data_IF_488011258104
#
_entry.id   IF_488011258104
#
_cell.length_a   1.000
_cell.length_b   1.000
_cell.length_c   1.000
_cell.angle_alpha   90.00
_cell.angle_beta   90.00
_cell.angle_gamma   90.00
#
_symmetry.space_group_name_H-M   'P 1'
#
loop_
_entity.id
_entity.type
_entity.pdbx_description
1 polymer ?
#
# COMPACT_ATOMS: atom_id res chain seq x y z
N UNK A 1 -2.44 -10.29 -13.56
CA UNK A 1 -2.31 -10.10 -12.10
C UNK A 1 -3.28 -8.81 -11.89
N UNK A 2 -3.76 -8.60 -10.71
CA UNK A 2 -4.68 -8.24 -10.24
C UNK A 2 -6.27 -8.26 -11.11
N UNK A 3 -6.73 -9.13 -10.72
CA UNK A 3 -7.73 -10.43 -11.65
C UNK A 3 -9.20 -9.12 -11.05
N UNK A 4 -8.97 -9.02 -10.45
CA UNK A 4 -9.97 -7.23 -9.86
C UNK A 4 -10.10 -6.28 -10.71
N UNK A 5 -9.17 -6.02 -11.17
CA UNK A 5 -9.01 -5.07 -11.54
C UNK A 5 -8.88 -4.92 -12.80
N UNK A 6 -8.49 -6.00 -14.06
CA UNK A 6 -9.01 -6.52 -14.88
C UNK A 6 -10.37 -6.83 -15.80
N UNK A 7 -10.67 -7.19 -14.52
CA UNK A 7 -12.65 -7.15 -14.50
C UNK A 7 -13.04 -5.91 -14.40
N UNK A 8 -12.96 -4.99 -13.10
CA UNK A 8 -13.88 -3.29 -13.64
C UNK A 8 -12.92 -3.22 -14.61
N UNK A 9 -11.69 -3.05 -14.99
CA UNK A 9 -11.34 -2.36 -16.55
C UNK A 9 -12.19 -3.09 -17.70
N UNK A 10 -12.71 -3.60 -18.10
CA UNK A 10 -13.10 -4.84 -18.79
C UNK A 10 -14.48 -4.49 -19.03
N UNK A 11 -15.56 -4.32 -18.11
CA UNK A 11 -16.42 -3.74 -17.90
C UNK A 11 -16.64 -2.25 -17.93
N UNK A 12 -15.82 -1.49 -17.84
CA UNK A 12 -16.01 0.34 -17.92
C UNK A 12 -15.39 0.24 -19.36
N UNK A 13 -14.60 -0.51 -20.00
CA UNK A 13 -14.13 -0.68 -20.86
C UNK A 13 -15.24 -0.74 -22.22
N UNK A 14 -16.69 -1.64 -22.02
CA UNK A 14 -17.29 -1.96 -22.35
C UNK A 14 -18.83 -0.90 -22.63
N UNK A 15 -17.90 0.16 -21.88
CA UNK A 15 -19.67 1.03 -21.58
C UNK A 15 -20.78 0.51 -20.70
N UNK A 16 -19.98 0.05 -19.57
CA UNK A 16 -21.03 -0.58 -18.22
C UNK A 16 -20.42 0.06 -17.14
N UNK A 17 -21.49 0.30 -16.50
CA UNK A 17 -20.97 1.36 -15.36
C UNK A 17 -20.60 0.03 -14.18
N UNK A 18 -19.02 0.36 -13.31
CA UNK A 18 -19.02 -0.37 -12.21
C UNK A 18 -19.57 0.63 -11.31
N UNK A 19 -20.67 -0.10 -10.49
CA UNK A 19 -20.99 0.09 -9.22
C UNK A 19 -19.92 -0.52 -7.77
N UNK A 20 -20.17 0.27 -6.83
CA UNK A 20 -19.75 -0.57 -5.62
C UNK A 20 -21.28 -0.92 -4.53
N UNK A 21 -20.52 -1.96 -4.28
CA UNK A 21 -21.89 -2.97 -3.17
C UNK A 21 -21.84 -1.73 -1.83
N UNK A 22 -23.24 -1.90 -0.67
CA UNK A 22 -22.72 -1.13 0.09
C UNK A 22 -22.87 -2.15 1.12
N UNK A 23 -22.46 -3.49 0.45
CA UNK A 23 -21.92 -4.45 1.54
C UNK A 23 -20.17 -4.69 1.94
N UNK A 24 -19.64 -4.63 2.76
CA UNK A 24 -18.75 -4.86 2.78
C UNK A 24 -18.56 -6.30 3.41
N UNK A 25 -17.00 -6.78 2.58
CA UNK A 25 -16.67 -7.82 2.46
C UNK A 25 -15.51 -8.08 3.42
N UNK A 26 -15.48 -9.72 4.00
CA UNK A 26 -13.82 -9.74 4.96
C UNK A 26 -12.26 -9.69 4.11
N UNK A 27 -11.44 -9.53 4.39
CA UNK A 27 -10.50 -9.98 3.78
C UNK A 27 -9.45 -11.08 4.39
N UNK A 28 -9.66 -12.61 4.14
CA UNK A 28 -8.94 -13.37 4.88
C UNK A 28 -7.38 -12.91 4.79
N UNK A 29 -6.57 -12.70 6.02
CA UNK A 29 -5.29 -12.70 5.48
C UNK A 29 -4.59 -13.76 6.47
N UNK A 30 -3.83 -14.55 5.90
CA UNK A 30 -2.91 -15.87 6.29
C UNK A 30 -1.87 -15.74 7.41
N UNK A 31 -1.39 -16.16 8.06
CA UNK A 31 -0.13 -15.58 9.25
C UNK A 31 1.21 -16.42 8.24
N UNK A 32 1.82 -14.87 8.30
CA UNK A 32 3.18 -14.69 7.45
C UNK A 32 4.09 -15.07 8.80
N UNK A 33 5.41 -15.24 7.95
CA UNK A 33 6.76 -15.18 8.63
C UNK A 33 7.08 -13.75 7.71
N UNK A 34 8.18 -12.94 8.09
CA UNK A 34 8.40 -11.47 7.56
C UNK A 34 9.00 -11.91 6.07
N UNK A 35 9.44 -12.81 5.56
CA UNK A 35 9.73 -13.14 4.30
C UNK A 35 8.60 -13.05 3.64
N UNK A 36 7.56 -13.81 3.43
CA UNK A 36 6.25 -13.95 3.05
C UNK A 36 5.38 -12.70 3.09
N UNK A 37 5.36 -12.09 4.40
CA UNK A 37 5.11 -10.50 4.61
C UNK A 37 5.49 -10.03 3.23
N UNK A 38 6.77 -9.45 3.24
CA UNK A 38 8.24 -8.67 2.30
C UNK A 38 7.67 -9.10 0.93
N UNK A 39 7.49 -10.23 0.28
CA UNK A 39 6.82 -11.09 -0.79
C UNK A 39 6.11 -10.67 -1.18
N UNK A 40 4.72 -10.81 -0.42
CA UNK A 40 3.62 -10.11 -0.16
C UNK A 40 3.53 -8.86 -1.00
N UNK A 41 4.08 -7.80 0.33
CA UNK A 41 3.85 -6.65 -0.82
C UNK A 41 4.77 -5.99 -1.45
N UNK A 42 5.62 -6.76 -1.89
CA UNK A 42 6.47 -6.80 -3.20
C UNK A 42 5.53 -6.94 -4.42
N UNK A 43 4.85 -8.31 -4.61
CA UNK A 43 3.61 -8.48 -5.27
C UNK A 43 2.75 -7.27 -5.08
N UNK A 44 2.46 -6.63 -4.19
CA UNK A 44 1.25 -5.82 -4.07
C UNK A 44 1.86 -4.67 -5.17
N UNK A 45 2.91 -3.79 -4.65
CA UNK A 45 3.50 -2.81 -5.21
C UNK A 45 4.04 -3.20 -6.83
N UNK A 46 4.43 -4.03 -7.42
CA UNK A 46 4.17 -4.68 -9.04
C UNK A 46 2.99 -4.66 -9.50
N UNK A 47 1.97 -5.03 -8.86
CA UNK A 47 0.85 -5.50 -9.10
C UNK A 47 -0.08 -4.10 -9.51
N UNK A 48 -0.13 -3.07 -8.36
CA UNK A 48 -0.24 -1.80 -8.92
C UNK A 48 0.44 -0.93 -9.71
N UNK A 49 1.93 -1.31 -10.17
CA UNK A 49 2.78 -0.60 -11.28
C UNK A 49 2.15 -0.95 -12.37
N UNK A 50 1.81 -2.33 -12.90
CA UNK A 50 1.48 -2.96 -13.54
C UNK A 50 -0.04 -2.65 -14.49
N UNK A 51 -0.80 -2.05 -12.90
CA UNK A 51 -2.02 -2.71 -13.53
C UNK A 51 -2.26 -0.23 -13.91
N UNK A 52 -1.57 0.44 -12.91
CA UNK A 52 -1.88 1.93 -13.09
C UNK A 52 -0.34 2.35 -12.96
N UNK A 53 0.54 2.37 -13.99
CA UNK A 53 2.06 3.28 -13.78
C UNK A 53 1.84 4.48 -13.24
N UNK A 54 1.55 5.54 -13.36
CA UNK A 54 0.88 6.12 -13.00
C UNK A 54 0.08 6.80 -11.68
N UNK A 55 -0.48 5.76 -11.49
CA UNK A 55 -1.01 5.86 -10.00
C UNK A 55 0.55 5.60 -8.92
N UNK A 56 1.14 4.45 -9.42
CA UNK A 56 2.11 3.77 -8.74
C UNK A 56 3.15 5.09 -8.09
N UNK A 57 3.98 5.75 -9.60
CA UNK A 57 4.37 7.13 -9.41
C UNK A 57 3.86 7.90 -8.51
N UNK A 58 2.78 8.37 -8.28
CA UNK A 58 2.08 9.33 -7.51
C UNK A 58 2.16 8.69 -5.98
N UNK A 59 2.20 7.67 -5.81
CA UNK A 59 2.64 6.93 -4.63
C UNK A 59 2.99 7.13 -3.50
N UNK A 60 4.24 8.24 -4.09
CA UNK A 60 5.65 8.70 -3.38
C UNK A 60 4.54 9.88 -2.76
N UNK A 61 3.89 10.59 -3.20
CA UNK A 61 2.89 11.83 -2.62
C UNK A 61 2.77 11.46 -1.25
N UNK A 62 2.42 10.28 -1.20
CA UNK A 62 1.54 9.73 0.14
C UNK A 62 1.71 9.85 1.84
N UNK A 63 3.70 9.90 1.14
CA UNK A 63 4.27 9.10 2.08
C UNK A 63 4.12 10.16 3.27
N UNK A 64 3.39 10.10 3.91
CA UNK A 64 3.33 11.41 5.28
C UNK A 64 4.86 11.28 5.87
N UNK A 65 4.72 9.98 6.51
CA UNK A 65 6.15 10.31 7.73
C UNK A 65 7.04 10.54 7.63
N UNK A 66 7.29 9.90 6.23
CA UNK A 66 8.82 10.44 5.40
C UNK A 66 9.63 11.59 4.85
N UNK A 67 8.26 12.04 4.48
CA UNK A 67 8.26 13.41 3.97
C UNK A 67 8.33 14.33 5.63
N UNK A 68 7.47 14.62 6.19
CA UNK A 68 7.55 15.05 7.22
C UNK A 68 8.78 15.16 8.12
N UNK A 69 9.30 13.89 8.31
CA UNK A 69 11.16 13.75 8.99
C UNK A 69 11.76 14.62 7.68
N UNK A 70 11.84 14.40 6.66
CA UNK A 70 12.95 14.30 5.73
C UNK A 70 12.94 16.56 6.01
N UNK A 71 11.54 16.72 6.16
CA UNK A 71 11.54 18.26 5.77
C UNK A 71 12.05 18.86 7.03
N UNK A 72 12.02 18.21 8.46
CA UNK A 72 12.16 18.53 9.75
C UNK A 72 13.87 18.48 9.60
N UNK A 73 14.11 17.24 9.19
CA UNK A 73 15.96 17.05 9.15
C UNK A 73 16.25 18.18 8.03
N UNK A 74 15.89 18.86 6.90
CA UNK A 74 16.21 19.82 6.12
C UNK A 74 16.25 21.06 6.56
N UNK A 75 15.01 21.17 7.39
CA UNK A 75 14.94 22.89 7.99
C UNK A 75 15.69 22.76 9.02
N UNK A 76 16.83 21.50 9.36
CA UNK A 76 17.31 21.38 10.95
C UNK A 76 16.86 22.38 11.98
N UNK A 77 15.34 20.98 12.23
CA UNK A 77 15.25 21.51 13.45
C UNK A 77 13.98 22.97 13.38
N UNK A 78 14.20 23.44 12.50
CA UNK A 78 13.15 24.78 12.83
C UNK A 78 11.74 24.59 13.04
N UNK A 79 11.39 25.46 14.26
CA UNK A 79 10.11 25.54 14.89
C UNK A 79 8.83 25.07 14.13
N UNK A 80 8.61 25.70 12.72
CA UNK A 80 7.58 25.84 12.06
C UNK A 80 7.38 24.22 11.34
N UNK A 81 8.74 23.29 11.20
CA UNK A 81 9.07 21.68 10.66
C UNK A 81 9.00 21.14 11.74
N UNK A 82 9.07 21.50 13.49
CA UNK A 82 8.84 21.07 14.38
C UNK A 82 6.98 20.91 14.16
N UNK A 83 6.72 22.07 14.21
CA UNK A 83 4.94 21.95 13.92
C UNK A 83 4.56 20.87 13.18
N UNK A 84 4.80 20.79 11.95
CA UNK A 84 4.47 20.08 10.65
C UNK A 84 4.65 18.87 10.94
N UNK A 85 6.03 18.65 11.56
CA UNK A 85 5.91 17.00 11.82
C UNK A 85 5.39 16.35 13.33
N UNK A 86 4.84 17.30 13.84
CA UNK A 86 3.61 16.86 14.91
C UNK A 86 2.09 16.90 14.20
N UNK A 87 2.02 17.49 13.79
CA UNK A 87 1.13 17.55 13.05
C UNK A 87 0.30 16.61 11.89
N UNK A 88 1.47 16.03 11.40
CA UNK A 88 1.89 15.09 10.11
C UNK A 88 1.64 13.87 10.94
N UNK A 89 1.81 13.76 12.26
CA UNK A 89 1.74 12.09 13.22
C UNK A 89 0.39 12.23 13.63
N UNK A 90 -0.19 13.53 14.65
CA UNK A 90 -1.27 13.32 15.07
C UNK A 90 -2.49 13.25 13.95
N UNK A 91 -2.31 13.71 12.53
CA UNK A 91 -3.36 13.46 11.39
C UNK A 91 -3.07 11.89 11.08
N UNK A 92 -1.74 11.03 10.94
CA UNK A 92 -1.74 10.38 10.38
C UNK A 92 -2.54 9.27 11.67
N UNK A 93 -2.65 9.51 12.68
CA UNK A 93 -2.76 8.76 14.36
C UNK A 93 -4.64 8.93 13.85
N UNK A 94 -4.74 10.34 13.72
CA UNK A 94 -6.04 10.14 13.90
C UNK A 94 -6.95 9.73 12.59
N UNK A 95 -6.85 9.60 11.32
CA UNK A 95 -7.15 8.87 10.68
C UNK A 95 -7.20 6.91 10.25
N UNK A 96 -5.98 6.97 11.43
CA UNK A 96 -6.19 5.39 11.07
C UNK A 96 -7.27 4.50 12.18
N UNK A 97 -7.29 5.30 13.59
CA UNK A 97 -8.21 5.59 14.57
C UNK A 97 -9.17 5.66 14.19
N UNK A 98 -9.77 6.53 13.59
CA UNK A 98 -10.81 7.00 12.93
C UNK A 98 -11.27 5.76 11.90
N UNK A 99 -10.71 5.68 11.04
CA UNK A 99 -10.89 4.64 9.93
C UNK A 99 -11.09 3.35 10.22
N UNK A 100 -10.07 2.43 11.84
CA UNK A 100 -9.92 1.06 12.07
C UNK A 100 -11.04 1.00 12.87
N UNK A 101 -11.86 2.07 13.86
CA UNK A 101 -12.38 2.05 14.78
C UNK A 101 -13.90 2.22 13.98
N UNK A 102 -14.70 3.32 13.16
CA UNK A 102 -15.90 3.64 12.81
C UNK A 102 -16.08 2.40 11.24
N UNK A 103 -14.93 2.08 10.46
CA UNK A 103 -15.71 1.83 9.39
C UNK A 103 -14.75 0.02 9.49
N UNK A 104 -13.66 -0.01 10.10
CA UNK A 104 -12.95 -1.71 9.79
C UNK A 104 -13.59 -2.64 11.27
N UNK A 105 -13.90 -1.48 12.28
CA UNK A 105 -14.17 -1.59 13.86
C UNK A 105 -13.50 -3.19 14.45
N UNK A 106 -12.08 -2.93 14.06
CA UNK A 106 -10.74 -3.97 14.32
C UNK A 106 -10.45 -3.81 15.33
N UNK A 107 -10.69 -4.60 16.43
CA UNK A 107 -10.55 -5.07 17.81
C UNK A 107 -9.07 -5.02 18.11
N UNK A 108 -8.21 -4.93 17.14
CA UNK A 108 -6.44 -5.42 17.60
C UNK A 108 -6.09 -4.00 17.03
N UNK A 109 -6.97 -2.81 16.90
CA UNK A 109 -6.35 -1.36 16.36
C UNK A 109 -5.58 -0.38 17.83
N UNK A 110 -6.01 -0.78 18.96
CA UNK A 110 -5.18 0.05 19.91
C UNK A 110 -4.07 -1.03 20.31
N UNK A 111 -3.76 -2.24 20.39
CA UNK A 111 -3.12 -3.58 20.34
C UNK A 111 -1.60 -2.88 19.62
N UNK A 112 -2.08 -2.92 18.67
CA UNK A 112 -1.46 -2.60 16.90
C UNK A 112 -0.96 -1.07 16.35
N UNK A 113 -1.24 -0.15 16.96
CA UNK A 113 -1.58 1.09 16.82
C UNK A 113 -0.06 1.71 16.86
N UNK A 114 1.28 0.92 17.68
CA UNK A 114 2.46 1.60 17.40
C UNK A 114 3.23 1.04 16.17
N UNK A 115 2.87 0.05 15.43
CA UNK A 115 3.06 -0.31 14.27
C UNK A 115 3.07 0.37 13.31
N UNK A 116 2.48 1.75 13.18
CA UNK A 116 1.60 2.19 12.52
C UNK A 116 2.97 3.66 12.02
N UNK A 117 3.69 4.12 12.74
CA UNK A 117 5.01 4.55 12.55
C UNK A 117 5.74 4.05 11.74
N UNK A 118 6.37 2.42 12.16
CA UNK A 118 6.86 1.40 11.16
C UNK A 118 6.61 1.00 9.84
N UNK A 119 5.01 0.96 10.03
CA UNK A 119 4.64 0.93 8.89
C UNK A 119 4.79 1.85 7.30
N UNK A 120 4.78 3.04 8.12
CA UNK A 120 5.06 4.14 7.12
C UNK A 120 6.34 4.24 7.02
N UNK A 121 7.69 4.07 7.60
CA UNK A 121 8.88 4.25 7.51
C UNK A 121 9.49 3.11 6.49
N UNK A 122 8.74 2.01 6.52
CA UNK A 122 8.79 0.61 5.60
C UNK A 122 8.45 1.15 4.04
N UNK A 123 7.58 2.49 4.20
CA UNK A 123 6.56 2.29 2.74
C UNK A 123 7.33 2.23 1.49
N UNK A 124 8.26 3.42 2.03
CA UNK A 124 9.28 3.96 0.54
C UNK A 124 10.10 2.53 0.07
N UNK A 125 10.81 1.69 1.32
CA UNK A 125 11.58 0.46 0.64
C UNK A 125 10.58 -0.33 0.02
N UNK A 126 9.61 -0.40 0.80
CA UNK A 126 8.50 -1.67 -0.26
C UNK A 126 8.01 -1.05 -1.52
N UNK A 127 8.34 0.43 -1.85
CA UNK A 127 7.66 1.09 -2.74
C UNK A 127 9.02 0.68 -3.83
N UNK A 128 10.25 1.39 -3.45
CA UNK A 128 11.50 1.21 -4.36
C UNK A 128 11.67 -0.40 -5.06
N UNK A 129 11.50 -1.25 -3.72
CA UNK A 129 11.49 -2.73 -4.33
C UNK A 129 10.37 -3.21 -5.19
N UNK A 130 9.32 -2.33 -5.27
CA UNK A 130 8.27 -2.89 -6.42
C UNK A 130 8.62 -2.39 -7.59
N UNK A 131 9.58 -1.68 -7.90
CA UNK A 131 9.78 -1.07 -8.98
C UNK A 131 11.56 -1.64 -10.16
N UNK A 132 11.86 -3.04 -8.95
CA UNK A 132 13.24 -3.45 -8.96
C UNK A 132 12.41 -4.83 -9.14
N UNK A 133 12.81 -5.39 -10.18
CA UNK A 133 12.44 -7.18 -10.75
C UNK A 133 10.80 -7.51 -11.02
N UNK A 134 10.93 -8.42 -11.67
CA UNK A 134 9.55 -8.61 -12.51
C UNK A 134 8.81 -10.30 -12.13
N UNK A 135 9.44 -10.79 -10.65
CA UNK A 135 9.41 -12.31 -10.19
C UNK A 135 8.25 -12.07 -9.56
N UNK A 136 7.10 -12.63 -9.59
CA UNK A 136 5.93 -12.97 -8.83
C UNK A 136 5.83 -14.06 -7.92
N UNK A 137 5.69 -14.14 -6.67
CA UNK A 137 5.33 -15.74 -6.48
C UNK A 137 4.05 -16.11 -5.61
N UNK A 138 3.00 -16.34 -6.09
CA UNK A 138 1.31 -16.44 -6.16
C UNK A 138 1.00 -18.06 -6.45
N UNK A 139 0.74 -18.24 -5.14
CA UNK A 139 -0.25 -20.06 -4.37
C UNK A 139 0.81 -20.37 -4.96
N UNK A 140 2.48 -20.20 -4.24
CA UNK A 140 3.50 -21.32 -4.62
C UNK A 140 4.01 -21.31 -5.58
N UNK A 141 3.71 -20.86 -6.76
CA UNK A 141 4.10 -20.70 -7.89
C UNK A 141 4.97 -19.57 -8.52
N UNK A 142 6.11 -19.60 -9.17
CA UNK A 142 6.73 -18.43 -9.54
C UNK A 142 6.41 -17.95 -11.14
N UNK A 143 5.85 -16.86 -11.26
CA UNK A 143 5.50 -15.94 -12.19
C UNK A 143 6.97 -15.00 -12.69
N UNK A 144 7.12 -14.81 -14.19
CA UNK A 144 7.53 -13.17 -14.20
C UNK A 144 6.19 -12.64 -14.78
N UNK A 145 6.31 -11.30 -14.95
CA UNK A 145 5.84 -10.33 -15.34
C UNK A 145 6.23 -9.77 -16.68
N UNK A 146 5.63 -9.86 -17.19
CA UNK A 146 5.87 -9.40 -18.63
C UNK A 146 4.97 -9.08 -19.34
N UNK A 147 4.98 -7.56 -19.68
CA UNK A 147 3.69 -7.15 -20.37
C UNK A 147 2.48 -7.01 -19.47
N UNK A 148 2.48 -6.30 -18.46
CA UNK A 148 1.30 -6.51 -17.46
C UNK A 148 0.76 -8.01 -17.17
N UNK A 149 1.25 -9.32 -18.16
CA UNK A 149 0.36 -10.53 -17.68
C UNK A 149 1.88 -11.22 -16.78
N UNK A 150 1.03 -12.30 -16.65
CA UNK A 150 2.03 -13.21 -15.71
C UNK A 150 2.54 -14.35 -16.68
N UNK A 151 3.82 -14.55 -16.99
CA UNK A 151 4.42 -15.98 -17.40
C UNK A 151 4.70 -16.99 -16.47
N UNK A 152 4.44 -18.56 -16.36
CA UNK A 152 4.80 -19.23 -15.42
C UNK A 152 6.95 -19.37 -15.86
N UNK A 153 6.89 -19.16 -14.41
CA UNK A 153 8.80 -19.06 -14.28
C UNK A 153 8.76 -20.89 -14.53
N UNK A 154 10.41 -20.78 -15.46
CA UNK A 154 10.74 -22.20 -15.73
C UNK A 154 10.67 -22.95 -14.00
#
# INVERSE_FOLDING_TARGET
>A
LADDYQLGRRIAESNLRVQLSRTSVETYLPAYDLSRFITHQLRWMRTIRASRPGGYAGLVMTFTLPWAILALLLARGAHWACLLFAAAILLRFAVAIISGRTVLRDRHLFRLLWLLPLRDLLTPFVWIGGLVGRKIIWRGKEFELRDGKLIPGD
#
